data_IF_471784641023
#
_entry.id   IF_471784641023
#
_cell.length_a   1.000
_cell.length_b   1.000
_cell.length_c   1.000
_cell.angle_alpha   90.00
_cell.angle_beta   90.00
_cell.angle_gamma   90.00
#
_symmetry.space_group_name_H-M   'P 1'
#
loop_
_entity.id
_entity.type
_entity.pdbx_description
1 polymer ?
#
# COMPACT_ATOMS: atom_id res chain seq x y z
N UNK A 1 28.15 -12.05 -5.27
CA UNK A 1 27.87 -10.46 -4.25
C UNK A 1 27.61 -8.78 -5.37
N UNK A 2 28.00 -9.22 -6.44
CA UNK A 2 28.50 -8.45 -7.42
C UNK A 2 26.78 -7.82 -8.30
N UNK A 3 25.68 -8.29 -8.23
CA UNK A 3 24.62 -8.33 -9.14
C UNK A 3 23.49 -7.78 -8.57
N UNK A 4 23.59 -8.13 -6.51
CA UNK A 4 22.27 -7.39 -6.39
C UNK A 4 22.71 -6.04 -5.69
N UNK A 5 24.09 -5.54 -5.73
CA UNK A 5 24.30 -3.92 -5.71
C UNK A 5 23.99 -2.98 -7.24
N UNK A 6 24.07 -4.31 -8.05
CA UNK A 6 23.32 -3.20 -9.30
C UNK A 6 22.21 -3.16 -9.73
N UNK A 7 21.57 -3.95 -9.25
CA UNK A 7 19.87 -4.21 -8.63
C UNK A 7 19.38 -3.23 -8.14
N UNK A 8 20.00 -3.06 -6.49
CA UNK A 8 19.54 -1.77 -5.91
C UNK A 8 19.94 -0.74 -6.34
N UNK A 9 21.21 -0.25 -6.83
CA UNK A 9 21.36 1.03 -7.34
C UNK A 9 20.32 1.24 -8.25
N UNK A 10 19.81 0.51 -9.60
CA UNK A 10 18.78 1.11 -10.51
C UNK A 10 17.55 1.34 -9.69
N UNK A 11 17.22 0.73 -8.58
CA UNK A 11 16.03 0.83 -7.85
C UNK A 11 15.85 2.33 -7.49
N UNK A 12 17.33 2.45 -6.60
CA UNK A 12 17.43 3.84 -6.15
C UNK A 12 17.20 5.50 -6.50
N UNK A 13 17.77 5.15 -8.03
CA UNK A 13 18.26 6.11 -8.90
C UNK A 13 16.56 6.66 -9.16
N UNK A 14 15.62 5.75 -9.24
CA UNK A 14 13.76 6.20 -9.58
C UNK A 14 13.22 6.02 -8.29
N UNK A 15 13.49 5.68 -7.01
CA UNK A 15 13.09 5.42 -5.59
C UNK A 15 11.78 6.47 -5.45
N UNK A 16 12.64 7.94 -5.93
CA UNK A 16 12.49 9.04 -5.79
C UNK A 16 11.74 10.34 -6.85
N UNK A 17 11.14 9.17 -7.78
CA UNK A 17 10.75 9.57 -9.31
C UNK A 17 8.99 10.24 -8.51
N UNK A 18 8.70 9.29 -7.78
CA UNK A 18 7.09 9.67 -7.17
C UNK A 18 6.10 8.30 -7.93
N UNK A 19 6.98 7.08 -8.09
CA UNK A 19 6.29 6.05 -8.10
C UNK A 19 5.14 5.39 -6.88
N UNK A 20 4.34 4.74 -7.29
CA UNK A 20 3.61 3.65 -6.08
C UNK A 20 4.06 2.73 -5.81
N UNK A 21 4.34 1.96 -7.07
CA UNK A 21 4.12 0.64 -7.14
C UNK A 21 5.96 -0.48 -8.03
N UNK A 22 6.36 -0.74 -7.33
CA UNK A 22 7.56 -1.77 -7.84
C UNK A 22 7.34 -2.64 -8.25
N UNK A 23 7.56 -3.08 -9.54
CA UNK A 23 7.02 -4.41 -10.06
C UNK A 23 8.47 -4.93 -10.80
N UNK A 24 9.04 -5.93 -10.41
CA UNK A 24 10.11 -6.49 -11.21
C UNK A 24 10.10 -6.87 -11.74
N UNK A 25 10.54 -7.23 -13.28
CA UNK A 25 10.42 -8.01 -14.49
C UNK A 25 11.70 -8.83 -14.77
N UNK A 26 11.33 -9.98 -15.11
CA UNK A 26 12.55 -10.51 -15.77
C UNK A 26 14.11 -10.72 -14.65
N UNK A 27 13.65 -10.63 -13.43
CA UNK A 27 14.94 -10.32 -12.51
C UNK A 27 14.72 -11.90 -11.58
N UNK A 28 16.22 -12.65 -11.47
CA UNK A 28 16.15 -14.22 -10.87
C UNK A 28 15.58 -13.54 -9.12
N UNK A 29 14.90 -15.01 -9.21
CA UNK A 29 14.35 -14.97 -7.53
C UNK A 29 14.82 -14.32 -6.74
N UNK A 30 16.02 -14.75 -6.53
CA UNK A 30 17.34 -15.21 -5.31
C UNK A 30 17.35 -13.80 -4.93
N UNK A 31 17.48 -12.67 -5.83
CA UNK A 31 17.48 -11.31 -6.39
C UNK A 31 16.29 -10.54 -5.29
N UNK A 32 15.35 -11.50 -5.29
CA UNK A 32 13.86 -10.61 -4.76
C UNK A 32 13.78 -10.27 -3.16
N UNK A 33 14.45 -11.33 -2.48
CA UNK A 33 14.53 -10.82 -0.98
C UNK A 33 15.73 -9.32 -0.63
N UNK A 34 16.83 -9.62 -1.55
CA UNK A 34 17.16 -8.26 -1.06
C UNK A 34 16.51 -6.89 -1.65
N UNK A 35 16.01 -6.93 -2.23
CA UNK A 35 14.98 -5.86 -2.76
C UNK A 35 13.84 -5.83 -2.07
N UNK A 36 13.32 -6.55 -1.72
CA UNK A 36 11.90 -6.75 -0.53
C UNK A 36 12.30 -5.94 0.85
N UNK A 37 13.94 -6.38 1.08
CA UNK A 37 14.36 -5.60 2.45
C UNK A 37 14.43 -4.32 2.25
N UNK A 38 15.39 -4.21 0.92
CA UNK A 38 15.72 -2.29 0.41
C UNK A 38 14.34 -1.62 0.45
N UNK A 39 13.28 -1.94 0.18
CA UNK A 39 11.84 -1.04 -0.15
C UNK A 39 11.30 -0.87 1.67
N UNK A 40 11.27 -2.05 2.47
CA UNK A 40 11.48 -2.41 3.50
C UNK A 40 12.03 -1.11 4.88
N UNK A 41 12.91 -1.12 4.36
CA UNK A 41 13.99 -0.44 4.93
C UNK A 41 13.47 1.30 5.04
N UNK A 42 13.01 1.89 3.85
CA UNK A 42 12.54 2.65 3.35
C UNK A 42 11.20 3.27 4.03
N UNK A 43 10.64 2.63 5.17
CA UNK A 43 8.65 2.63 5.30
C UNK A 43 8.21 3.41 4.45
N UNK A 44 8.11 3.50 3.29
CA UNK A 44 7.16 3.66 2.06
C UNK A 44 7.60 2.77 1.44
N UNK A 45 7.06 3.15 -0.19
CA UNK A 45 6.80 2.02 -1.37
C UNK A 45 6.37 0.88 -1.53
N UNK A 46 5.59 0.36 -2.09
CA UNK A 46 5.12 -0.73 -2.57
C UNK A 46 5.88 -1.98 -3.52
N UNK A 47 6.54 -2.78 -3.15
CA UNK A 47 6.91 -3.82 -3.72
C UNK A 47 5.50 -5.34 -4.06
N UNK A 48 5.43 -5.32 -5.16
CA UNK A 48 4.69 -6.22 -5.79
C UNK A 48 5.56 -7.04 -6.72
N UNK A 49 5.38 -8.44 -6.24
CA UNK A 49 6.27 -9.61 -7.17
C UNK A 49 5.01 -10.58 -7.30
N UNK A 50 5.04 -10.78 -8.84
CA UNK A 50 4.63 -12.05 -9.18
C UNK A 50 5.57 -13.09 -8.64
N UNK A 51 5.04 -14.47 -8.08
CA UNK A 51 5.96 -15.49 -7.70
C UNK A 51 5.89 -16.99 -8.64
N UNK A 52 7.05 -17.89 -8.74
CA UNK A 52 6.33 -19.22 -9.31
C UNK A 52 6.14 -19.69 -8.72
N UNK A 53 6.21 -20.25 -7.18
CA UNK A 53 5.64 -21.07 -6.65
C UNK A 53 5.83 -19.80 -4.93
N UNK A 54 4.68 -20.32 -4.24
CA UNK A 54 4.38 -19.79 -2.55
C UNK A 54 5.19 -19.50 -2.18
N UNK A 55 6.11 -20.50 -1.86
CA UNK A 55 7.47 -20.98 -1.17
C UNK A 55 8.59 -19.96 -1.24
N UNK A 56 8.29 -19.34 -2.33
CA UNK A 56 9.65 -18.45 -2.71
C UNK A 56 9.78 -17.44 -2.09
N UNK A 57 8.62 -17.19 -1.30
CA UNK A 57 8.40 -15.89 -0.37
C UNK A 57 8.87 -16.17 1.40
N UNK A 58 9.72 -17.18 1.34
CA UNK A 58 9.71 -17.62 3.17
C UNK A 58 11.19 -16.75 3.18
N UNK A 59 12.13 -16.45 2.38
CA UNK A 59 12.91 -15.49 3.18
C UNK A 59 12.64 -13.98 3.10
N UNK A 60 11.38 -13.59 3.07
CA UNK A 60 10.63 -12.07 3.01
C UNK A 60 9.53 -11.89 3.28
N UNK A 61 8.90 -13.02 3.83
CA UNK A 61 7.38 -13.01 4.49
C UNK A 61 6.69 -12.18 5.36
N UNK A 62 7.82 -11.69 6.11
CA UNK A 62 7.56 -11.02 7.30
C UNK A 62 7.66 -9.73 6.77
N UNK A 63 8.25 -9.01 5.86
CA UNK A 63 8.43 -7.64 5.07
C UNK A 63 6.71 -7.31 5.03
N UNK A 64 6.32 -6.00 5.52
CA UNK A 64 5.50 -5.28 5.10
C UNK A 64 5.03 -4.61 3.93
N UNK A 65 5.95 -4.44 3.41
CA UNK A 65 5.89 -3.36 2.16
C UNK A 65 6.17 -4.44 1.09
N UNK A 66 6.13 -5.72 0.55
CA UNK A 66 5.79 -6.58 0.16
C UNK A 66 4.51 -7.35 -0.50
N UNK A 67 4.18 -7.39 -1.78
CA UNK A 67 2.97 -8.24 -1.77
C UNK A 67 3.27 -9.18 -2.74
N UNK A 68 3.06 -10.37 -2.33
CA UNK A 68 2.93 -11.59 -3.43
C UNK A 68 2.08 -11.83 -4.06
N UNK A 69 2.17 -12.49 -5.59
CA UNK A 69 0.90 -12.28 -6.47
C UNK A 69 1.16 -13.74 -7.33
N UNK A 70 -0.02 -15.02 -7.36
CA UNK A 70 0.29 -16.18 -8.03
C UNK A 70 -1.13 -16.00 -8.83
N UNK A 71 -1.15 -16.25 -10.12
CA UNK A 71 -2.20 -16.50 -11.03
C UNK A 71 -1.66 -18.03 -11.50
N UNK A 72 -2.38 -18.38 -12.23
CA UNK A 72 -2.51 -19.63 -12.75
C UNK A 72 -1.57 -19.00 -14.36
N UNK A 73 -0.83 -20.32 -15.15
CA UNK A 73 -0.23 -19.75 -16.34
C UNK A 73 -0.13 -21.13 -16.76
N UNK A 74 -0.26 -20.96 -18.64
CA UNK A 74 -0.01 -21.51 -18.98
C UNK A 74 1.26 -21.78 -20.55
N UNK A 75 0.99 -21.91 -21.44
CA UNK A 75 1.59 -21.59 -22.73
C UNK A 75 1.70 -20.41 -23.47
N UNK A 76 0.71 -19.46 -23.01
CA UNK A 76 0.24 -18.64 -23.86
C UNK A 76 0.15 -17.08 -22.05
N UNK A 77 -0.10 -17.20 -21.63
CA UNK A 77 0.21 -16.94 -20.29
C UNK A 77 0.86 -16.95 -18.78
N UNK A 78 1.81 -16.12 -18.88
CA UNK A 78 2.49 -15.75 -17.73
C UNK A 78 1.98 -15.66 -16.19
N UNK A 79 2.99 -15.62 -15.58
CA UNK A 79 1.63 -15.17 -14.38
C UNK A 79 2.46 -13.46 -14.31
N UNK A 80 1.38 -12.54 -14.09
CA UNK A 80 1.39 -11.46 -14.40
C UNK A 80 0.34 -10.73 -13.44
N UNK A 81 -0.41 -11.54 -13.01
CA UNK A 81 -1.09 -10.71 -11.67
C UNK A 81 -1.45 -9.24 -11.00
N UNK A 82 0.30 -9.48 -10.62
CA UNK A 82 0.36 -8.00 -9.97
C UNK A 82 0.38 -6.69 -10.96
N UNK A 83 0.92 -6.53 -11.91
CA UNK A 83 0.69 -5.73 -13.32
C UNK A 83 -1.04 -5.84 -13.17
N UNK A 84 -2.14 -7.10 -13.98
CA UNK A 84 -3.52 -7.28 -14.06
C UNK A 84 -3.63 -5.90 -12.80
N UNK A 85 -3.37 -6.36 -11.70
CA UNK A 85 -4.43 -5.82 -10.60
C UNK A 85 -4.04 -4.00 -10.69
N UNK A 86 -3.11 -3.73 -10.68
CA UNK A 86 -2.40 -2.23 -11.32
C UNK A 86 -2.81 -1.59 -12.19
N UNK A 87 -3.18 -2.36 -13.17
CA UNK A 87 -3.72 -1.51 -14.25
C UNK A 87 -5.22 -1.34 -14.37
N UNK A 88 -6.04 -2.61 -13.50
CA UNK A 88 -7.67 -2.62 -12.86
C UNK A 88 -7.24 -1.70 -11.78
N UNK A 89 -6.82 -1.16 -10.87
CA UNK A 89 -6.68 0.24 -9.73
C UNK A 89 -6.00 1.20 -9.83
N UNK A 90 -5.24 0.74 -10.54
CA UNK A 90 -4.28 2.55 -10.81
C UNK A 90 -4.48 3.25 -10.79
N UNK A 91 -5.69 4.15 -11.59
CA UNK A 91 -6.22 5.12 -11.75
C UNK A 91 -7.46 5.28 -10.91
N UNK A 92 -7.81 4.42 -9.99
CA UNK A 92 -8.63 4.75 -8.59
C UNK A 92 -7.56 5.43 -8.07
N UNK A 93 -8.96 6.28 -7.04
CA UNK A 93 -7.82 7.21 -5.82
C UNK A 93 -7.85 6.20 -4.79
N UNK A 94 -6.38 6.36 -4.23
CA UNK A 94 -6.21 5.84 -3.23
C UNK A 94 -7.22 6.13 -1.97
N UNK A 95 -7.68 5.05 -1.34
CA UNK A 95 -8.54 5.01 -0.38
C UNK A 95 -9.89 4.74 -0.84
N UNK A 96 -9.87 4.70 -2.27
CA UNK A 96 -11.72 4.16 -2.98
C UNK A 96 -11.93 2.99 -3.51
N UNK A 97 -10.53 1.98 -3.09
CA UNK A 97 -10.87 0.90 -3.77
C UNK A 97 -9.94 -0.40 -2.83
N UNK A 98 -10.66 -1.71 -3.08
CA UNK A 98 -9.83 -2.97 -1.87
C UNK A 98 -9.35 -3.78 -3.36
N UNK A 99 -8.21 -4.12 -2.75
CA UNK A 99 -7.56 -5.42 -3.97
C UNK A 99 -8.24 -6.49 -3.59
N UNK A 100 -8.52 -7.04 -2.59
CA UNK A 100 -9.49 -7.98 -2.43
C UNK A 100 -10.71 -8.10 -3.56
N UNK A 101 -11.28 -9.13 -4.43
CA UNK A 101 -12.59 -8.90 -4.87
C UNK A 101 -12.47 -8.02 -6.08
N UNK A 102 -11.13 -7.66 -6.22
CA UNK A 102 -11.18 -7.00 -7.97
C UNK A 102 -11.00 -8.13 -8.79
N UNK A 103 -11.92 -7.96 -9.84
CA UNK A 103 -12.10 -9.01 -11.13
C UNK A 103 -11.95 -8.13 -12.28
N UNK A 104 -12.56 -8.69 -13.27
CA UNK A 104 -12.26 -8.35 -14.95
C UNK A 104 -11.34 -7.79 -15.12
N UNK A 105 -9.85 -8.44 -14.51
CA UNK A 105 -8.59 -8.27 -15.04
C UNK A 105 -8.18 -8.74 -16.52
N UNK A 106 -7.71 -8.37 -17.20
CA UNK A 106 -7.32 -8.18 -18.13
C UNK A 106 -7.03 -9.59 -19.09
N UNK A 107 -7.28 -9.77 -20.26
CA UNK A 107 -7.08 -11.35 -20.79
C UNK A 107 -6.01 -11.80 -20.31
N UNK A 108 -4.66 -11.29 -20.09
CA UNK A 108 -2.64 -12.09 -19.97
C UNK A 108 -3.33 -12.15 -18.13
N UNK A 109 -4.20 -12.09 -17.80
CA UNK A 109 -3.92 -12.64 -16.51
C UNK A 109 -5.08 -13.84 -16.43
N UNK A 110 -4.78 -14.51 -16.19
CA UNK A 110 -5.40 -16.48 -16.09
C UNK A 110 -5.71 -16.04 -14.94
N UNK A 111 -7.09 -16.94 -14.60
CA UNK A 111 -7.69 -17.40 -12.97
C UNK A 111 -7.02 -18.20 -13.03
N UNK A 112 -7.01 -19.13 -11.47
CA UNK A 112 -6.72 -20.54 -11.36
C UNK A 112 -7.82 -21.04 -11.82
N UNK A 113 -7.45 -22.59 -12.33
CA UNK A 113 -8.15 -23.04 -12.83
C UNK A 113 -9.44 -23.59 -12.13
N UNK A 114 -10.32 -23.10 -12.80
CA UNK A 114 -12.25 -23.81 -11.88
C UNK A 114 -12.31 -24.98 -11.94
N UNK A 115 -11.77 -26.34 -12.18
CA UNK A 115 -11.81 -27.59 -11.94
C UNK A 115 -11.15 -28.45 -10.94
N UNK A 116 -9.76 -27.52 -10.57
CA UNK A 116 -8.55 -27.81 -9.96
C UNK A 116 -8.22 -27.05 -8.95
N UNK A 117 -8.75 -25.60 -8.38
CA UNK A 117 -8.67 -25.18 -7.67
C UNK A 117 -9.29 -24.88 -7.15
N UNK A 118 -9.96 -25.32 -5.66
CA UNK A 118 -11.09 -25.00 -5.11
C UNK A 118 -10.91 -23.91 -4.08
N UNK A 119 -12.03 -24.52 -2.89
CA UNK A 119 -11.37 -23.13 -1.54
C UNK A 119 -10.26 -23.75 -0.60
N UNK A 120 -10.63 -25.31 -0.46
CA UNK A 120 -9.19 -25.65 0.11
C UNK A 120 -8.22 -25.66 -0.45
N UNK A 121 -7.98 -25.46 -1.59
CA UNK A 121 -6.72 -24.84 -2.33
C UNK A 121 -6.16 -23.40 -2.27
N UNK A 122 -6.79 -23.03 -1.08
CA UNK A 122 -6.83 -21.43 -0.97
C UNK A 122 -6.11 -21.67 0.48
N UNK A 123 -6.64 -22.20 1.20
CA UNK A 123 -5.42 -22.26 2.56
C UNK A 123 -4.23 -21.84 2.28
N UNK A 124 -2.97 -22.81 1.56
CA UNK A 124 -1.85 -22.69 1.65
C UNK A 124 -1.23 -20.32 1.13
N UNK A 125 -2.28 -20.19 0.41
CA UNK A 125 -1.94 -18.81 -0.19
C UNK A 125 -2.53 -18.03 1.13
N UNK A 126 -3.61 -18.00 1.88
CA UNK A 126 -4.14 -17.32 3.11
C UNK A 126 -3.32 -17.56 3.77
N UNK A 127 -2.68 -18.46 4.14
CA UNK A 127 -1.38 -18.55 5.65
C UNK A 127 -0.51 -17.40 5.10
N UNK A 128 0.22 -17.72 3.65
CA UNK A 128 0.93 -17.24 3.24
C UNK A 128 1.49 -15.81 2.68
N UNK A 129 -0.44 -14.89 3.03
CA UNK A 129 -0.78 -13.94 2.75
C UNK A 129 -0.72 -13.57 1.13
N UNK A 130 -0.02 -14.62 0.78
CA UNK A 130 -0.39 -14.55 -1.20
C UNK A 130 -1.70 -14.26 -1.68
N UNK A 131 -1.70 -13.13 -2.55
CA UNK A 131 -2.69 -12.94 -3.49
C UNK A 131 -2.76 -13.95 -4.36
N UNK A 132 -3.78 -14.22 -5.34
CA UNK A 132 -4.48 -15.10 -6.15
C UNK A 132 -5.72 -14.77 -7.11
N UNK A 133 -5.75 -15.08 -8.61
CA UNK A 133 -6.72 -14.79 -8.94
C UNK A 133 -7.73 -16.05 -8.65
N UNK A 134 -9.03 -16.12 -8.42
CA UNK A 134 -9.60 -17.28 -8.70
C UNK A 134 -11.17 -17.50 -8.94
N UNK A 135 -11.69 -18.27 -8.97
CA UNK A 135 -13.22 -18.60 -9.51
C UNK A 135 -14.08 -19.03 -7.91
N UNK A 136 -14.27 -17.48 -7.55
CA UNK A 136 -15.44 -17.55 -6.60
C UNK A 136 -16.77 -17.26 -7.07
N UNK A 137 -17.44 -18.99 -6.90
CA UNK A 137 -18.51 -18.92 -6.92
C UNK A 137 -18.72 -18.62 -8.64
N UNK A 138 -17.87 -18.91 -9.49
CA UNK A 138 -17.79 -18.48 -11.26
C UNK A 138 -17.41 -17.52 -11.47
N UNK A 139 -17.11 -16.50 -10.25
CA UNK A 139 -16.80 -14.93 -11.05
C UNK A 139 -15.17 -14.68 -10.31
N UNK A 140 -14.43 -14.41 -11.39
CA UNK A 140 -13.16 -14.62 -11.08
C UNK A 140 -12.57 -13.50 -10.60
N UNK A 141 -12.00 -13.43 -9.22
CA UNK A 141 -11.57 -12.29 -8.42
C UNK A 141 -10.07 -12.21 -7.74
N UNK A 142 -9.95 -11.53 -7.24
CA UNK A 142 -8.85 -11.60 -6.64
C UNK A 142 -8.60 -11.41 -5.28
N UNK A 143 -7.93 -12.21 -4.41
CA UNK A 143 -8.09 -12.66 -2.92
C UNK A 143 -7.31 -12.28 -2.26
N UNK A 144 -7.61 -11.90 -0.91
CA UNK A 144 -7.17 -11.09 0.78
C UNK A 144 -6.42 -10.31 0.04
N UNK A 145 -6.44 -9.71 -0.78
CA UNK A 145 -5.79 -8.16 -1.01
C UNK A 145 -4.50 -7.85 -0.58
N UNK A 146 -3.41 -8.83 0.27
CA UNK A 146 -2.58 -8.72 1.37
C UNK A 146 -1.44 -8.50 0.88
N UNK A 147 -0.53 -7.60 1.79
CA UNK A 147 0.86 -7.63 2.04
C UNK A 147 1.42 -8.86 2.80
N UNK A 148 2.59 -9.46 2.15
CA UNK A 148 3.32 -10.51 3.00
C UNK A 148 2.71 -10.57 4.72
N UNK A 149 3.53 -9.42 5.26
CA UNK A 149 3.46 -8.80 6.51
C UNK A 149 2.01 -8.96 6.82
N UNK A 150 1.15 -9.24 6.60
CA UNK A 150 -0.75 -9.20 7.06
C UNK A 150 -1.31 -7.84 6.58
N UNK A 151 -0.99 -6.87 6.70
CA UNK A 151 -1.29 -5.93 6.65
C UNK A 151 -2.01 -6.15 4.88
N UNK A 152 -3.38 -5.13 5.08
CA UNK A 152 -4.22 -4.97 3.77
C UNK A 152 -2.96 -3.78 2.93
N UNK A 153 -3.21 -4.32 1.39
CA UNK A 153 -2.52 -3.45 0.28
C UNK A 153 -2.81 -1.79 0.37
N UNK A 154 -4.26 -1.48 0.34
CA UNK A 154 -4.70 -0.33 0.47
C UNK A 154 -4.41 0.30 1.16
N UNK A 155 -4.77 0.04 2.97
CA UNK A 155 -4.32 0.50 4.09
C UNK A 155 -2.45 0.79 3.94
N UNK A 156 -1.59 -0.02 3.25
CA UNK A 156 -0.54 0.70 2.99
C UNK A 156 -0.05 1.49 2.15
N UNK A 157 -0.89 1.67 1.22
CA UNK A 157 -1.21 2.58 -0.07
C UNK A 157 -1.54 4.36 0.62
N UNK A 158 -2.85 4.27 1.94
CA UNK A 158 -2.90 5.25 2.29
C UNK A 158 -2.08 5.85 3.33
N UNK A 159 -1.48 4.90 3.91
CA UNK A 159 0.37 5.57 4.50
C UNK A 159 1.05 5.81 3.72
N UNK A 160 1.12 5.35 2.70
CA UNK A 160 1.83 5.99 1.68
C UNK A 160 1.70 7.78 1.02
N UNK A 161 0.54 7.35 0.34
CA UNK A 161 -0.64 8.42 0.21
C UNK A 161 0.13 9.82 1.18
N UNK A 162 -0.50 9.66 2.63
CA UNK A 162 -0.19 10.60 3.15
C UNK A 162 1.06 11.00 3.59
N UNK A 163 1.40 10.26 3.60
CA UNK A 163 3.30 10.35 3.65
C UNK A 163 3.67 11.23 2.66
N UNK A 164 3.24 10.85 1.03
CA UNK A 164 4.09 12.18 0.14
C UNK A 164 3.35 12.99 -0.30
N UNK A 165 1.83 12.66 0.33
CA UNK A 165 1.02 14.08 -0.05
C UNK A 165 1.32 15.14 1.16
N UNK A 166 1.48 14.64 1.75
CA UNK A 166 2.26 15.75 3.02
C UNK A 166 3.34 16.58 2.82
N UNK A 167 3.98 15.73 2.36
CA UNK A 167 5.57 16.37 2.07
C UNK A 167 5.50 17.19 1.00
N UNK A 168 4.68 16.53 -0.16
CA UNK A 168 4.50 17.59 -1.09
C UNK A 168 3.71 18.74 -0.69
N UNK A 169 2.52 18.65 0.30
CA UNK A 169 1.83 20.26 0.86
C UNK A 169 2.65 20.88 1.51
N UNK A 170 3.52 20.32 2.62
CA UNK A 170 4.47 20.95 3.21
C UNK A 170 5.45 21.90 2.19
N UNK A 171 6.00 21.21 1.16
CA UNK A 171 6.89 22.04 0.31
C UNK A 171 6.35 23.02 -0.36
N UNK A 172 5.05 22.66 -1.15
CA UNK A 172 4.57 23.51 -1.33
C UNK A 172 4.09 25.06 -0.69
N UNK A 173 4.19 24.72 0.74
CA UNK A 173 4.09 25.93 1.35
C UNK A 173 5.34 26.69 1.95
N UNK A 174 5.79 25.42 1.61
CA UNK A 174 7.76 26.37 2.00
C UNK A 174 8.22 27.36 0.87
N UNK A 175 7.88 26.61 -0.42
CA UNK A 175 7.69 27.23 -1.70
C UNK A 175 7.13 28.45 -1.86
N UNK A 176 6.02 28.91 -1.46
CA UNK A 176 4.80 29.94 -1.78
C UNK A 176 5.01 31.15 -0.82
N UNK A 177 5.42 30.61 0.77
CA UNK A 177 5.61 31.67 1.51
C UNK A 177 7.18 31.63 1.32
N UNK A 178 7.71 33.62 1.27
CA UNK A 178 9.21 33.64 1.48
C UNK A 178 9.47 33.49 2.58
N UNK A 179 8.80 33.87 3.60
CA UNK A 179 9.04 33.24 5.14
C UNK A 179 8.45 32.65 5.54
N UNK A 180 8.12 31.46 6.54
CA UNK A 180 7.48 30.87 7.71
C UNK A 180 8.06 31.31 8.69
N UNK A 181 7.27 32.00 9.30
CA UNK A 181 7.35 32.27 11.18
C UNK A 181 7.43 31.71 11.38
N UNK A 182 8.62 31.25 12.67
CA UNK A 182 9.08 30.05 13.50
C UNK A 182 8.50 30.74 14.97
N UNK A 183 6.88 30.50 15.05
CA UNK A 183 5.79 30.59 15.69
C UNK A 183 4.43 30.01 15.51
N UNK A 184 3.59 30.00 16.58
CA UNK A 184 2.64 29.33 16.76
C UNK A 184 1.57 29.80 15.15
N UNK A 185 1.72 31.03 14.74
CA UNK A 185 1.10 30.88 13.47
C UNK A 185 1.44 30.41 11.90
N UNK A 186 3.08 30.34 11.67
CA UNK A 186 3.41 29.49 10.94
C UNK A 186 3.73 28.16 10.94
N UNK A 187 3.40 27.46 12.51
CA UNK A 187 3.45 26.12 13.00
C UNK A 187 1.93 25.78 12.33
N UNK A 188 1.28 26.08 12.84
CA UNK A 188 -0.09 25.91 12.64
C UNK A 188 -0.49 26.04 10.95
N UNK A 189 0.15 27.02 10.19
CA UNK A 189 -0.06 26.59 8.45
C UNK A 189 0.75 25.32 8.22
N UNK A 190 1.31 24.65 9.09
CA UNK A 190 1.95 23.70 8.11
C UNK A 190 1.44 22.54 8.81
N UNK A 191 0.92 22.65 9.83
CA UNK A 191 -0.30 21.57 10.19
C UNK A 191 -1.77 21.41 9.69
N UNK A 192 -1.88 22.81 9.19
CA UNK A 192 -2.99 22.77 8.28
C UNK A 192 -2.63 21.96 6.72
N UNK A 193 -1.63 22.09 6.44
CA UNK A 193 -1.25 21.59 5.42
C UNK A 193 -0.94 19.76 4.92
N UNK A 194 -0.72 19.97 6.14
CA UNK A 194 -1.18 18.67 6.69
C UNK A 194 -3.03 17.92 6.94
N UNK A 195 -3.46 18.23 7.41
CA UNK A 195 -4.71 18.30 7.65
C UNK A 195 -5.63 18.31 6.34
N UNK A 196 -5.07 18.93 5.60
CA UNK A 196 -5.94 18.83 3.90
C UNK A 196 -5.56 17.68 3.47
N UNK A 197 -4.74 17.08 3.63
CA UNK A 197 -4.20 15.70 2.74
C UNK A 197 -4.90 14.86 3.69
N UNK A 198 -5.67 14.53 4.93
CA UNK A 198 -5.90 13.70 5.52
C UNK A 198 -7.72 13.86 4.79
N UNK A 199 -7.86 14.97 5.09
CA UNK A 199 -9.57 15.28 4.53
C UNK A 199 -9.56 15.06 2.79
N UNK A 200 -8.54 14.89 1.96
CA UNK A 200 -8.41 14.22 0.96
C UNK A 200 -8.34 12.95 0.82
N UNK A 201 -7.67 12.49 1.82
CA UNK A 201 -7.90 10.62 1.81
C UNK A 201 -9.41 10.31 2.25
N UNK A 202 -9.70 11.19 3.54
CA UNK A 202 -11.29 10.95 3.61
C UNK A 202 -12.25 10.87 2.87
N UNK A 203 -12.05 11.94 1.90
CA UNK A 203 -13.04 12.09 1.30
C UNK A 203 -12.85 10.80 0.00
N UNK A 204 -12.19 10.38 -0.33
CA UNK A 204 -11.49 9.18 -1.29
C UNK A 204 -12.26 7.67 -0.55
N UNK A 205 -12.63 8.21 1.00
CA UNK A 205 -13.12 6.16 0.72
C UNK A 205 -12.11 6.28 2.02
N UNK A 206 -10.78 6.75 2.57
CA UNK A 206 -9.56 5.87 2.89
C UNK A 206 -9.28 6.40 4.21
N UNK A 207 -10.44 6.92 4.75
CA UNK A 207 -10.06 6.84 6.34
C UNK A 207 -11.43 6.76 7.00
N UNK A 208 -11.66 5.74 8.46
CA UNK A 208 -12.81 5.43 8.82
C UNK A 208 -13.10 6.70 9.44
N UNK A 209 -14.70 6.69 10.08
CA UNK A 209 -15.49 7.50 10.52
C UNK A 209 -15.40 7.29 12.30
N UNK A 210 -15.32 7.93 13.19
CA UNK A 210 -15.89 8.01 14.50
C UNK A 210 -17.34 7.91 14.67
N UNK A 211 -17.92 7.58 15.88
CA UNK A 211 -19.65 7.32 16.46
C UNK A 211 -20.27 8.80 15.94
N UNK A 212 -19.23 9.99 15.95
CA UNK A 212 -19.83 11.16 15.56
C UNK A 212 -20.21 11.54 13.81
N UNK A 213 -19.60 10.63 12.88
CA UNK A 213 -19.60 11.06 11.76
C UNK A 213 -18.51 11.81 11.26
N UNK A 214 -17.77 12.22 12.02
CA UNK A 214 -16.39 12.91 11.85
C UNK A 214 -15.25 11.90 11.06
N UNK A 215 -14.09 12.50 10.07
CA UNK A 215 -12.76 11.48 10.03
C UNK A 215 -12.15 11.39 11.26
N UNK A 216 -11.85 10.29 11.42
CA UNK A 216 -10.25 8.97 12.49
C UNK A 216 -9.47 9.32 11.77
N UNK A 217 -8.97 11.09 12.01
CA UNK A 217 -7.88 11.22 12.17
C UNK A 217 -7.14 12.24 13.53
N UNK A 218 -6.27 12.43 13.65
CA UNK A 218 -5.33 13.54 14.56
C UNK A 218 -3.80 13.97 13.64
N UNK A 219 -4.15 14.97 13.64
CA UNK A 219 -3.06 15.98 13.69
C UNK A 219 -2.63 16.95 14.53
N UNK A 220 -1.34 16.40 15.23
CA UNK A 220 -0.98 18.08 16.21
C UNK A 220 0.59 18.45 15.49
N UNK A 221 0.91 19.68 16.06
CA UNK A 221 1.89 20.41 16.28
C UNK A 221 2.16 20.80 17.38
N UNK A 222 3.74 20.68 17.49
CA UNK A 222 4.01 21.23 18.92
C UNK A 222 4.58 22.75 18.65
N UNK A 223 3.42 23.37 19.85
CA UNK A 223 3.93 24.99 19.64
C UNK A 223 5.40 25.36 20.12
N UNK A 224 5.37 26.18 19.71
CA UNK A 224 6.44 27.06 19.60
C UNK A 224 7.35 26.84 20.96
N UNK A 225 6.71 27.54 21.82
CA UNK A 225 7.32 26.83 23.03
C UNK A 225 7.68 26.04 23.68
N UNK A 226 7.23 24.70 22.94
CA UNK A 226 7.67 23.47 23.68
C UNK A 226 8.95 22.94 22.85
N UNK A 227 9.28 23.93 21.70
CA UNK A 227 10.33 22.95 21.00
C UNK A 227 11.41 23.74 21.40
N UNK A 228 12.26 22.38 21.12
CA UNK A 228 13.66 22.72 21.56
C UNK A 228 14.50 23.99 21.21
N UNK A 229 15.43 24.65 21.98
CA UNK A 229 15.89 25.39 21.57
C UNK A 229 16.92 25.46 20.58
N UNK A 230 17.69 24.02 20.52
CA UNK A 230 18.82 23.98 19.42
C UNK A 230 17.97 23.67 17.99
N UNK A 231 17.08 23.25 18.20
CA UNK A 231 16.10 23.20 16.89
C UNK A 231 15.66 23.78 15.98
N UNK A 232 15.24 25.17 16.53
CA UNK A 232 14.72 26.39 16.63
C UNK A 232 15.71 27.61 16.39
N UNK A 233 17.07 27.08 16.63
CA UNK A 233 18.38 27.83 16.35
C UNK A 233 18.94 27.21 14.83
N UNK A 234 18.49 26.00 14.40
CA UNK A 234 18.66 25.44 13.26
C UNK A 234 18.07 25.65 12.57
N UNK A 235 16.78 26.17 12.82
CA UNK A 235 15.48 26.46 11.83
C UNK A 235 15.03 24.95 11.43
N UNK A 236 14.79 23.89 12.51
CA UNK A 236 14.66 23.11 12.21
C UNK A 236 12.85 22.33 12.99
N UNK A 237 11.82 22.12 11.85
CA UNK A 237 10.41 21.97 12.88
C UNK A 237 10.03 20.59 13.08
N UNK A 238 10.16 20.08 14.10
CA UNK A 238 10.12 18.37 14.52
C UNK A 238 8.92 18.36 15.11
N UNK A 239 8.06 18.61 15.24
CA UNK A 239 7.06 19.22 15.66
C UNK A 239 5.35 18.37 15.08
N UNK A 240 5.32 18.56 13.65
CA UNK A 240 4.50 17.18 13.12
C UNK A 240 4.14 16.28 13.43
N UNK A 241 2.55 15.48 13.85
CA UNK A 241 2.85 14.21 14.52
C UNK A 241 1.49 14.00 13.63
N UNK A 242 0.93 12.78 13.22
CA UNK A 242 -0.19 11.93 12.96
C UNK A 242 -0.62 10.48 13.26
N UNK A 243 -1.59 10.77 13.24
CA UNK A 243 -2.51 8.85 13.57
C UNK A 243 -3.91 8.93 12.99
N UNK A 244 -4.28 8.09 12.31
CA UNK A 244 -5.50 8.13 11.23
C UNK A 244 -6.00 6.19 11.88
N UNK A 245 -6.91 5.97 11.59
CA UNK A 245 -7.53 4.81 11.48
C UNK A 245 -8.02 4.61 10.16
N UNK A 246 -7.42 3.58 9.35
CA UNK A 246 -8.07 3.37 7.51
C UNK A 246 -9.55 3.07 7.93
N UNK A 247 -10.39 3.10 6.83
CA UNK A 247 -11.61 2.54 6.55
C UNK A 247 -11.57 0.87 5.85
N UNK A 248 -12.23 0.57 6.47
CA UNK A 248 -11.71 -0.83 6.28
C UNK A 248 -12.88 -1.84 5.38
N UNK A 249 -12.58 -2.36 4.38
CA UNK A 249 -13.10 -3.20 3.56
C UNK A 249 -14.05 -4.38 3.74
N UNK A 250 -14.87 -5.40 3.33
CA UNK A 250 -15.61 -6.17 3.59
C UNK A 250 -15.23 -7.14 2.63
N UNK A 251 -13.93 -8.31 2.20
CA UNK A 251 -13.62 -8.79 1.76
C UNK A 251 -15.01 -10.08 1.56
N UNK A 252 -15.11 -10.99 3.00
CA UNK A 252 -16.08 -11.98 2.62
C UNK A 252 -17.56 -11.60 3.51
N UNK A 253 -18.28 -12.34 2.94
CA UNK A 253 -19.72 -12.22 3.98
C UNK A 253 -20.60 -13.68 4.06
N UNK A 254 -20.97 -13.68 5.59
CA UNK A 254 -21.52 -15.27 5.67
C UNK A 254 -23.55 -14.64 5.81
N UNK A 255 -23.96 -15.53 5.12
CA UNK A 255 -25.35 -15.45 5.18
C UNK A 255 -25.76 -16.62 6.01
N UNK A 256 -26.83 -16.66 6.97
CA UNK A 256 -27.47 -18.04 7.77
C UNK A 256 -28.90 -17.81 7.54
N UNK A 257 -29.29 -18.80 7.61
CA UNK A 257 -31.05 -18.66 7.52
C UNK A 257 -31.83 -20.11 8.22
N UNK A 258 -32.63 -20.06 8.36
CA UNK A 258 -34.48 -21.49 8.86
C UNK A 258 -34.96 -21.31 8.17
N UNK A 259 -35.99 -22.78 7.61
CA UNK A 259 -36.27 -22.37 7.13
C UNK A 259 -37.91 -23.16 8.30
N UNK A 260 -38.72 -22.03 8.72
CA UNK A 260 -40.04 -22.27 9.54
C UNK A 260 -41.03 -22.90 8.95
N UNK A 261 -41.65 -24.15 9.02
CA UNK A 261 -42.20 -24.70 8.60
C UNK A 261 -43.73 -25.06 9.03
#
# INVERSE_FOLDING_TARGET
MSDSNNLISAVKKFYNSGDEYLIPVGIDKDKIPALSNYIEAQNTGILLVDVDDISDTAQYATNQSTAAFKANTDDDHANVLSSGVVGAVGNLAVGSFDVANTSDLADSVLPQDQLSFQQDQLEPYTEGNINTYYYAQGLPIVRDGKMLGGYYLDILLGRDYIIKHSNKALTKIMAKNPKIAFNNTGINLLKSGVESVFDQLYKNGGIGEKDNGKPDYLVTALPREDMKDADVAQRIYRGLFWQYHPADAIDDVYISGEIDL
#
